data_IF_375483866510
#
_entry.id   IF_375483866510
#
_cell.length_a   1.000
_cell.length_b   1.000
_cell.length_c   1.000
_cell.angle_alpha   90.00
_cell.angle_beta   90.00
_cell.angle_gamma   90.00
#
_symmetry.space_group_name_H-M   'P 1'
#
loop_
_entity.id
_entity.type
_entity.pdbx_description
1 polymer ?
#
# COMPACT_ATOMS: atom_id res chain seq x y z
N UNK A 1 3.60 55.56 -29.42
CA UNK A 1 2.22 54.93 -28.58
C UNK A 1 2.99 53.40 -28.87
N UNK A 2 3.67 52.76 -27.64
CA UNK A 2 4.20 51.63 -27.38
C UNK A 2 3.59 50.51 -26.69
N UNK A 3 3.05 49.51 -27.49
CA UNK A 3 1.54 48.24 -26.93
C UNK A 3 2.50 47.85 -25.69
N UNK A 4 1.40 47.33 -24.87
CA UNK A 4 2.08 46.11 -24.16
C UNK A 4 1.54 45.44 -24.18
N UNK A 5 2.22 44.21 -24.75
CA UNK A 5 1.89 42.87 -24.73
C UNK A 5 1.94 42.03 -23.44
N UNK A 6 0.25 41.52 -22.89
CA UNK A 6 0.10 41.23 -22.03
C UNK A 6 0.08 39.76 -22.29
N UNK A 7 1.43 39.08 -22.05
CA UNK A 7 1.57 37.47 -21.71
C UNK A 7 0.77 37.03 -20.74
N UNK A 8 -0.35 37.14 -20.99
CA UNK A 8 -1.36 35.80 -20.02
C UNK A 8 -0.87 34.19 -20.14
N UNK A 9 0.06 33.82 -19.32
CA UNK A 9 0.86 32.84 -19.67
C UNK A 9 -0.08 31.99 -18.44
N UNK A 10 -1.07 31.03 -19.61
CA UNK A 10 -2.00 30.09 -19.32
C UNK A 10 -0.95 29.01 -18.34
N UNK A 11 -0.89 28.88 -17.38
CA UNK A 11 -0.66 28.14 -16.01
C UNK A 11 -1.40 26.98 -16.31
N UNK A 12 -0.66 25.74 -17.30
CA UNK A 12 -1.49 24.60 -17.24
C UNK A 12 -0.86 23.64 -15.91
N UNK A 13 -1.76 23.89 -15.24
CA UNK A 13 -1.89 23.20 -13.51
C UNK A 13 -2.12 21.61 -14.19
N UNK A 14 -1.05 21.11 -14.29
CA UNK A 14 -1.01 19.89 -14.65
C UNK A 14 -1.43 19.16 -12.81
N UNK A 15 -2.32 17.72 -13.41
CA UNK A 15 -3.44 17.96 -12.57
C UNK A 15 -2.87 16.27 -11.24
N UNK A 16 -2.32 16.32 -10.67
CA UNK A 16 -2.15 15.91 -9.72
C UNK A 16 -2.91 14.86 -9.14
N UNK A 17 -3.83 15.30 -9.25
CA UNK A 17 -5.51 15.01 -8.94
C UNK A 17 -5.93 13.78 -8.99
N UNK A 18 -4.81 12.55 -9.85
CA UNK A 18 -5.28 11.08 -9.57
C UNK A 18 -4.80 10.73 -9.06
N UNK A 19 -3.54 10.30 -8.23
CA UNK A 19 -2.68 9.73 -7.56
C UNK A 19 -3.30 10.14 -6.18
N UNK A 20 -3.71 11.21 -5.92
CA UNK A 20 -4.31 11.44 -4.63
C UNK A 20 -5.71 10.59 -4.06
N UNK A 21 -6.43 10.11 -5.24
CA UNK A 21 -7.46 9.19 -5.70
C UNK A 21 -7.43 8.22 -5.29
N UNK A 22 -6.26 7.74 -5.82
CA UNK A 22 -5.80 6.20 -5.45
C UNK A 22 -5.32 6.10 -4.06
N UNK A 23 -4.63 6.40 -3.44
CA UNK A 23 -4.78 7.03 -1.78
C UNK A 23 -5.78 6.74 -1.08
N UNK A 24 -6.09 7.44 -1.39
CA UNK A 24 -7.64 8.00 -0.68
C UNK A 24 -8.44 6.83 -0.87
N UNK A 25 -8.84 5.71 -2.11
CA UNK A 25 -10.03 4.39 -2.24
C UNK A 25 -8.84 3.29 -1.28
N UNK A 26 -7.56 3.50 -1.63
CA UNK A 26 -6.77 1.96 -0.86
C UNK A 26 -7.31 2.47 0.34
N UNK A 27 -6.83 3.54 1.31
CA UNK A 27 -7.42 3.92 2.52
C UNK A 27 -8.59 3.67 2.80
N UNK A 28 -9.66 4.09 1.92
CA UNK A 28 -11.33 4.32 2.27
C UNK A 28 -11.34 2.28 2.28
N UNK A 29 -10.95 1.85 1.43
CA UNK A 29 -11.63 0.16 1.43
C UNK A 29 -10.60 -1.06 2.37
N UNK A 30 -9.42 -0.21 2.54
CA UNK A 30 -8.82 -1.04 3.93
C UNK A 30 -9.72 -0.84 5.05
N UNK A 31 -9.82 0.32 5.65
CA UNK A 31 -10.33 0.79 6.93
C UNK A 31 -11.95 0.32 6.95
N UNK A 32 -12.62 -0.49 5.90
CA UNK A 32 -13.79 0.08 5.81
C UNK A 32 -14.36 -1.80 6.24
N UNK A 33 -13.40 -2.54 6.24
CA UNK A 33 -13.58 -3.85 6.82
C UNK A 33 -12.66 -4.58 7.94
N UNK A 34 -12.38 -5.76 7.47
CA UNK A 34 -11.81 -6.56 8.74
C UNK A 34 -10.80 -7.33 7.42
N UNK A 35 -9.51 -7.89 7.34
CA UNK A 35 -8.95 -8.45 6.34
C UNK A 35 -8.38 -9.38 6.53
N UNK A 36 -8.16 -10.48 5.81
CA UNK A 36 -7.28 -12.07 5.93
C UNK A 36 -6.40 -11.77 4.67
N UNK A 37 -5.30 -12.51 5.35
CA UNK A 37 -4.14 -12.56 4.49
C UNK A 37 -4.26 -14.11 3.65
N UNK A 38 -4.34 -13.69 2.36
CA UNK A 38 -4.78 -15.19 1.48
C UNK A 38 -3.91 -15.44 0.24
N UNK A 39 -2.69 -14.91 0.13
CA UNK A 39 -1.21 -15.24 -0.33
C UNK A 39 -0.34 -14.53 0.38
N UNK A 40 0.77 -15.77 0.60
CA UNK A 40 2.23 -14.36 1.28
C UNK A 40 2.91 -15.52 0.69
N UNK A 41 4.34 -14.67 -0.26
CA UNK A 41 5.09 -15.41 -0.52
C UNK A 41 6.50 -14.58 -0.24
N UNK A 42 7.73 -15.13 0.50
CA UNK A 42 8.59 -14.54 0.98
C UNK A 42 9.62 -15.35 0.83
N UNK A 43 10.77 -14.57 0.15
CA UNK A 43 12.05 -15.48 -0.33
C UNK A 43 11.55 -16.55 -0.94
N UNK A 44 10.74 -16.82 -1.43
CA UNK A 44 10.81 -17.91 -2.96
C UNK A 44 9.91 -18.71 -1.46
N UNK A 45 9.55 -19.00 -0.81
CA UNK A 45 8.31 -19.66 0.00
C UNK A 45 7.21 -19.03 0.23
N UNK A 46 6.26 -20.04 0.08
CA UNK A 46 5.02 -19.74 0.31
C UNK A 46 4.70 -20.06 1.40
N UNK A 47 4.43 -19.11 2.69
CA UNK A 47 4.10 -18.74 4.12
C UNK A 47 2.85 -18.98 4.62
N UNK A 48 1.77 -18.49 3.47
CA UNK A 48 0.63 -17.88 3.70
C UNK A 48 -0.48 -19.15 4.79
N UNK A 49 -0.17 -20.39 4.97
CA UNK A 49 -0.30 -20.67 5.95
C UNK A 49 -0.14 -20.28 7.56
N UNK A 50 0.61 -19.27 7.71
CA UNK A 50 1.44 -19.24 9.25
C UNK A 50 0.54 -17.42 9.06
N UNK A 51 -0.15 -17.10 8.09
CA UNK A 51 -0.78 -16.14 8.49
C UNK A 51 -2.34 -16.11 7.97
N UNK A 52 -3.02 -17.21 7.35
CA UNK A 52 -4.36 -17.29 7.00
C UNK A 52 -5.41 -17.89 7.87
N UNK A 53 -5.12 -17.64 9.39
CA UNK A 53 -6.38 -17.85 10.16
C UNK A 53 -6.35 -16.60 10.41
N UNK A 54 -5.64 -15.42 10.74
CA UNK A 54 -6.07 -14.27 11.90
C UNK A 54 -6.61 -13.26 11.12
N UNK A 55 -7.29 -12.14 11.65
CA UNK A 55 -8.02 -10.84 11.17
C UNK A 55 -7.29 -9.50 11.43
N UNK A 56 -7.13 -8.41 10.31
CA UNK A 56 -6.59 -7.84 10.47
C UNK A 56 -7.40 -6.14 10.38
N UNK A 57 -7.35 -5.95 10.91
CA UNK A 57 -8.31 -4.66 11.22
C UNK A 57 -7.51 -3.01 11.34
N UNK A 58 -7.78 -2.55 10.16
CA UNK A 58 -6.63 -1.03 9.52
C UNK A 58 -7.79 0.21 10.04
N UNK A 59 -7.55 0.78 11.12
CA UNK A 59 -7.94 1.62 11.06
C UNK A 59 -7.09 3.40 10.86
N UNK A 60 -8.34 4.23 10.49
CA UNK A 60 -7.87 5.55 9.95
C UNK A 60 -6.84 6.34 10.57
N UNK A 61 -6.75 5.86 12.10
CA UNK A 61 -4.88 6.99 12.83
C UNK A 61 -4.22 6.68 11.98
N UNK A 62 -3.94 5.13 11.42
CA UNK A 62 -2.88 4.13 11.05
C UNK A 62 -2.55 3.16 11.71
N UNK A 63 -3.12 2.67 12.41
CA UNK A 63 -3.10 1.73 13.37
C UNK A 63 -3.70 0.32 12.81
N UNK A 64 -3.03 -1.00 13.16
CA UNK A 64 -3.91 -2.34 12.26
C UNK A 64 -3.49 -3.06 13.51
N UNK A 65 -4.85 -3.55 14.08
CA UNK A 65 -5.27 -4.92 14.96
C UNK A 65 -4.87 -6.06 14.46
N UNK A 66 -4.52 -7.28 14.78
CA UNK A 66 -4.03 -8.17 14.25
C UNK A 66 -4.66 -9.44 15.64
N UNK A 67 -6.12 -9.85 15.23
CA UNK A 67 -7.08 -10.81 15.89
C UNK A 67 -6.75 -12.46 15.61
N UNK A 68 -5.81 -13.45 16.34
CA UNK A 68 -5.68 -14.50 15.95
C UNK A 68 -6.20 -15.34 17.23
N UNK A 69 -7.21 -16.54 16.44
CA UNK A 69 -8.12 -17.04 16.64
C UNK A 69 -7.59 -17.64 18.10
N UNK A 70 -6.68 -18.81 17.97
CA UNK A 70 -6.25 -19.55 18.83
C UNK A 70 -5.94 -18.76 20.13
N UNK A 71 -4.77 -18.41 20.12
CA UNK A 71 -3.99 -17.81 21.24
C UNK A 71 -4.89 -16.38 21.71
N UNK A 72 -5.83 -15.75 21.23
CA UNK A 72 -6.88 -14.43 21.92
C UNK A 72 -5.95 -13.45 22.42
N UNK A 73 -4.86 -13.15 21.87
CA UNK A 73 -3.87 -11.80 22.38
C UNK A 73 -4.11 -11.24 20.80
N UNK A 74 -4.48 -9.62 21.62
CA UNK A 74 -4.20 -8.54 20.60
C UNK A 74 -2.91 -8.06 20.18
N UNK A 75 -2.26 -7.96 19.02
CA UNK A 75 -1.41 -7.52 18.57
C UNK A 75 -1.83 -6.43 17.52
N UNK A 76 -0.84 -5.26 17.67
CA UNK A 76 -0.83 -3.65 17.32
C UNK A 76 0.28 -3.32 16.71
N UNK A 77 0.25 -3.66 15.22
CA UNK A 77 1.24 -2.44 14.27
C UNK A 77 0.59 -1.52 13.98
N UNK A 78 1.66 -0.71 12.91
CA UNK A 78 0.92 0.59 12.58
C UNK A 78 0.63 0.18 10.54
N UNK A 79 0.59 1.18 10.41
CA UNK A 79 0.09 1.41 8.50
C UNK A 79 0.06 2.55 7.72
N UNK A 80 0.55 2.74 6.90
CA UNK A 80 0.43 4.18 5.78
C UNK A 80 0.13 3.90 4.70
N UNK A 81 -0.71 4.28 3.47
CA UNK A 81 -0.77 4.88 2.06
C UNK A 81 -0.05 5.93 1.70
N UNK A 82 1.19 5.27 1.33
CA UNK A 82 1.87 7.05 0.71
C UNK A 82 2.17 6.31 -0.90
N UNK A 83 2.25 7.62 -1.87
CA UNK A 83 2.57 8.09 -2.89
C UNK A 83 4.17 7.79 -2.81
N UNK A 84 4.45 7.39 -3.62
CA UNK A 84 6.25 7.09 -4.15
C UNK A 84 6.75 8.66 -3.89
N UNK A 85 7.48 9.24 -3.63
CA UNK A 85 7.92 10.66 -4.32
C UNK A 85 9.72 10.60 -4.72
N UNK A 86 9.77 9.33 -4.86
CA UNK A 86 11.54 9.61 -5.15
C UNK A 86 11.79 8.88 -6.56
N UNK A 87 11.33 9.83 -7.17
CA UNK A 87 11.73 9.26 -9.04
C UNK A 87 13.29 10.31 -9.19
N UNK A 88 14.14 9.37 -8.71
CA UNK A 88 15.91 9.72 -9.01
C UNK A 88 15.60 9.47 -10.37
N UNK A 89 14.98 8.41 -10.94
CA UNK A 89 15.16 7.98 -12.37
C UNK A 89 14.85 8.58 -13.36
N UNK A 90 15.65 9.08 -14.61
CA UNK A 90 15.04 9.99 -15.61
C UNK A 90 14.34 9.19 -16.91
N UNK A 91 14.09 8.05 -16.14
CA UNK A 91 12.75 7.11 -17.08
C UNK A 91 11.65 8.05 -16.54
N UNK A 92 11.23 9.02 -18.23
CA UNK A 92 9.97 9.35 -17.98
C UNK A 92 8.70 9.07 -18.34
N UNK A 93 8.44 7.38 -17.72
CA UNK A 93 7.83 6.15 -18.10
C UNK A 93 7.29 6.09 -17.19
N UNK A 94 6.42 6.26 -16.11
CA UNK A 94 5.13 6.20 -15.31
C UNK A 94 5.53 6.24 -13.91
N UNK A 95 5.88 6.89 -13.73
CA UNK A 95 5.71 7.29 -11.44
C UNK A 95 4.24 6.83 -11.06
N UNK A 96 3.87 6.08 -11.16
CA UNK A 96 2.33 5.93 -10.69
C UNK A 96 2.44 4.95 -9.90
N UNK A 97 2.89 4.65 -9.00
CA UNK A 97 3.19 3.77 -7.74
C UNK A 97 2.81 4.10 -6.60
N UNK A 98 2.01 3.36 -5.94
CA UNK A 98 1.10 3.86 -4.28
C UNK A 98 2.25 2.56 -3.84
N UNK A 99 2.23 2.98 -2.79
CA UNK A 99 3.06 2.39 -1.51
C UNK A 99 2.21 1.86 0.03
N UNK A 100 2.04 0.70 -0.05
CA UNK A 100 0.90 -0.18 1.37
C UNK A 100 2.45 -0.18 2.34
N UNK A 101 2.51 0.52 3.43
CA UNK A 101 3.68 0.12 4.57
C UNK A 101 2.74 -0.34 5.70
N UNK A 102 3.71 -0.83 5.66
CA UNK A 102 2.96 -2.04 6.95
C UNK A 102 4.06 -2.43 8.30
N UNK A 103 3.94 -2.16 9.21
CA UNK A 103 5.13 -2.36 10.20
C UNK A 103 4.08 -2.74 11.49
N UNK A 104 4.64 -4.87 11.81
CA UNK A 104 4.13 -5.29 12.62
C UNK A 104 5.23 -5.60 13.58
N UNK A 105 4.76 -6.10 14.92
CA UNK A 105 5.13 -7.13 15.90
C UNK A 105 5.36 -8.15 15.59
N UNK A 106 6.53 -8.87 16.09
CA UNK A 106 6.61 -10.37 16.17
C UNK A 106 5.75 -11.21 16.77
N UNK A 107 4.95 -12.26 15.86
CA UNK A 107 5.63 -13.08 14.87
C UNK A 107 4.81 -12.82 13.66
N UNK A 108 4.87 -11.77 13.78
CA UNK A 108 4.39 -10.69 12.45
C UNK A 108 5.15 -9.95 11.13
N UNK A 109 6.02 -9.94 11.78
CA UNK A 109 7.29 -8.76 11.82
C UNK A 109 7.64 -9.31 10.04
N UNK A 110 7.90 -10.85 9.03
CA UNK A 110 7.61 -10.94 7.68
C UNK A 110 6.88 -10.37 7.09
N UNK A 111 5.15 -9.75 7.39
CA UNK A 111 4.70 -9.15 6.95
C UNK A 111 4.99 -7.88 6.52
N UNK A 112 6.18 -7.00 7.14
CA UNK A 112 6.34 -5.88 7.26
C UNK A 112 7.50 -5.40 6.34
N UNK A 113 6.67 -4.60 5.21
CA UNK A 113 7.52 -3.69 4.40
C UNK A 113 6.72 -2.38 3.40
N UNK A 114 7.38 -1.86 2.76
CA UNK A 114 7.01 -1.36 2.40
C UNK A 114 6.47 -1.07 0.80
N UNK A 115 5.55 -2.13 1.11
CA UNK A 115 5.22 -2.85 -0.16
C UNK A 115 4.43 -1.67 -1.26
N UNK A 116 4.65 -2.64 -2.56
CA UNK A 116 3.95 -1.30 -3.78
C UNK A 116 2.83 -2.24 -4.10
N UNK A 117 1.65 -1.51 -4.44
CA UNK A 117 0.45 -1.81 -4.50
C UNK A 117 0.15 -2.13 -6.42
N UNK A 118 -0.02 -3.18 -6.59
CA UNK A 118 -0.03 -4.03 -8.00
C UNK A 118 -1.32 -3.37 -8.50
N UNK A 119 -2.19 -3.56 -7.34
CA UNK A 119 -3.92 -4.36 -7.66
C UNK A 119 -4.60 -3.80 -6.58
N UNK A 120 -5.63 -3.15 -6.46
CA UNK A 120 -6.46 -3.08 -5.32
C UNK A 120 -8.55 -3.05 -6.09
N UNK A 121 -8.83 -3.62 -5.06
CA UNK A 121 -10.21 -3.41 -4.98
C UNK A 121 -10.88 -3.20 -3.37
N UNK A 122 -12.51 -3.10 -4.00
CA UNK A 122 -13.15 -3.06 -2.43
C UNK A 122 -13.10 -4.12 -1.29
N UNK A 123 -12.26 -5.48 -1.77
CA UNK A 123 -12.62 -6.98 -1.47
C UNK A 123 -11.02 -7.35 -1.56
N UNK A 124 -10.25 -6.84 -2.38
CA UNK A 124 -8.71 -7.22 -2.79
C UNK A 124 -7.93 -6.24 -2.86
N UNK A 125 -6.67 -6.00 -2.00
CA UNK A 125 -5.64 -5.76 -2.25
C UNK A 125 -4.12 -6.46 -2.90
N UNK A 126 -3.61 -6.57 -3.61
CA UNK A 126 -2.35 -7.03 -4.14
C UNK A 126 -1.35 -6.28 -4.03
N UNK A 127 -0.23 -6.97 -3.42
CA UNK A 127 1.05 -6.30 -3.16
C UNK A 127 2.14 -7.07 -3.57
N UNK A 128 3.29 -6.23 -3.82
CA UNK A 128 4.48 -6.98 -4.04
C UNK A 128 5.82 -6.11 -3.13
N UNK A 129 6.60 -6.66 -3.22
CA UNK A 129 8.00 -6.08 -3.05
C UNK A 129 9.07 -6.64 -3.71
N UNK A 130 10.29 -5.99 -4.44
CA UNK A 130 10.94 -5.98 -5.18
C UNK A 130 12.23 -5.82 -4.71
N UNK A 131 13.28 -7.01 -4.36
CA UNK A 131 14.25 -6.75 -3.55
C UNK A 131 15.64 -6.31 -4.80
N UNK A 132 16.39 -5.82 -4.13
CA UNK A 132 17.91 -5.22 -4.98
C UNK A 132 18.45 -6.67 -5.26
N UNK A 133 18.31 -7.81 -4.97
CA UNK A 133 18.88 -8.95 -5.57
C UNK A 133 17.88 -9.51 -6.70
N UNK A 134 16.78 -9.26 -7.11
CA UNK A 134 16.00 -9.32 -8.00
C UNK A 134 15.22 -10.67 -7.39
N UNK A 135 15.08 -11.01 -6.24
CA UNK A 135 13.77 -11.51 -5.49
C UNK A 135 12.32 -10.72 -5.72
N UNK A 136 11.26 -11.40 -5.66
CA UNK A 136 10.26 -10.83 -5.67
C UNK A 136 8.72 -11.54 -4.53
N UNK A 137 8.80 -10.53 -3.66
CA UNK A 137 7.98 -10.92 -2.35
C UNK A 137 6.36 -10.33 -2.54
N UNK A 138 5.44 -11.39 -2.23
CA UNK A 138 3.93 -11.01 -3.00
C UNK A 138 2.89 -11.76 -1.40
N UNK A 139 2.15 -10.08 -1.41
CA UNK A 139 1.22 -10.34 -0.13
C UNK A 139 -0.31 -9.94 -0.65
N UNK A 140 -1.05 -10.97 -0.57
CA UNK A 140 -2.91 -10.64 -1.18
C UNK A 140 -3.50 -10.74 0.10
N UNK A 141 -4.27 -9.65 0.37
CA UNK A 141 -5.35 -9.70 1.31
C UNK A 141 -6.55 -9.74 0.74
N UNK A 142 -7.30 -10.09 1.39
CA UNK A 142 -8.96 -9.84 1.13
C UNK A 142 -10.04 -9.96 2.45
N UNK A 143 -11.10 -9.08 2.20
CA UNK A 143 -11.96 -8.43 3.25
C UNK A 143 -12.42 -9.82 3.18
N UNK A 144 -13.10 -9.85 4.97
CA UNK A 144 -13.71 -11.21 5.61
C UNK A 144 -14.96 -10.46 5.29
#
# INVERSE_FOLDING_TARGET
MKYIFLVMTVFLFLNTGCKKKQVKKIEKYVVEGNWKVTYFLHDGVNETSDYNQDSYHFMSDGTVHIYPPIIQVLFTGSWSCAKETDSSDDDLSDDNHVEFNLVLPTPYDELSDDWEVESYSENKIELKDKSSDGSVDYLTIEKI
#
